data_IF_368546730492
#
_entry.id   IF_368546730492
#
_cell.length_a   1.000
_cell.length_b   1.000
_cell.length_c   1.000
_cell.angle_alpha   90.00
_cell.angle_beta   90.00
_cell.angle_gamma   90.00
#
_symmetry.space_group_name_H-M   'P 1'
#
loop_
_entity.id
_entity.type
_entity.pdbx_description
1 polymer ?
#
# COMPACT_ATOMS: atom_id res chain seq x y z
N UNK A 1 -12.42 -29.38 22.08
CA UNK A 1 -11.45 -30.05 22.33
C UNK A 1 -10.41 -28.53 22.79
N UNK A 2 -9.80 -28.84 23.35
CA UNK A 2 -9.21 -27.44 24.39
C UNK A 2 -7.57 -27.89 24.06
N UNK A 3 -7.22 -26.99 23.01
CA UNK A 3 -5.96 -27.13 22.39
C UNK A 3 -5.09 -25.29 23.21
N UNK A 4 -3.63 -26.07 23.97
CA UNK A 4 -3.33 -25.06 24.79
C UNK A 4 -2.82 -24.10 23.84
N UNK A 5 -2.83 -22.51 24.53
CA UNK A 5 -2.91 -21.30 24.06
C UNK A 5 -1.56 -20.77 24.75
N UNK A 6 -0.50 -21.17 23.56
CA UNK A 6 1.00 -20.16 23.94
C UNK A 6 1.13 -19.39 22.66
N UNK A 7 0.52 -18.00 22.09
CA UNK A 7 0.64 -17.61 20.74
C UNK A 7 1.94 -17.37 20.03
N UNK A 8 2.19 -17.83 19.32
CA UNK A 8 3.28 -17.55 18.34
C UNK A 8 3.04 -15.71 17.80
N UNK A 9 3.86 -14.94 18.58
CA UNK A 9 3.81 -13.40 18.43
C UNK A 9 4.81 -13.11 17.14
N UNK A 10 4.47 -11.78 16.90
CA UNK A 10 5.89 -11.33 15.94
C UNK A 10 6.95 -11.31 16.42
N UNK A 11 6.96 -10.71 17.87
CA UNK A 11 8.32 -10.57 18.93
C UNK A 11 8.99 -12.04 18.65
N UNK A 12 8.32 -13.00 18.79
CA UNK A 12 8.96 -14.53 18.84
C UNK A 12 9.60 -14.79 17.53
N UNK A 13 9.50 -14.30 16.75
CA UNK A 13 9.44 -14.56 15.17
C UNK A 13 10.93 -14.02 14.79
N UNK A 14 10.74 -12.63 15.82
CA UNK A 14 11.99 -11.38 15.31
C UNK A 14 12.87 -12.10 16.05
N UNK A 15 12.51 -12.30 17.50
CA UNK A 15 13.67 -12.61 18.49
C UNK A 15 14.43 -14.16 17.69
N UNK A 16 13.67 -15.17 17.83
CA UNK A 16 14.35 -16.21 17.45
C UNK A 16 15.52 -16.09 15.71
N UNK A 17 15.00 -14.94 15.00
CA UNK A 17 15.62 -15.13 13.77
C UNK A 17 16.43 -14.03 13.89
N UNK A 18 16.96 -12.73 15.06
CA UNK A 18 17.92 -12.17 15.42
C UNK A 18 18.89 -11.69 14.32
N UNK A 19 19.95 -12.89 14.73
CA UNK A 19 20.83 -13.46 13.21
C UNK A 19 21.11 -13.22 12.23
N UNK A 20 19.87 -13.88 11.99
CA UNK A 20 19.44 -14.45 10.38
C UNK A 20 18.02 -13.52 9.78
N UNK A 21 18.23 -12.13 9.81
CA UNK A 21 17.23 -11.28 9.25
C UNK A 21 16.34 -11.67 7.98
N UNK A 22 17.46 -12.01 7.06
CA UNK A 22 17.42 -12.32 5.56
C UNK A 22 16.27 -13.88 5.37
N UNK A 23 16.42 -14.64 6.66
CA UNK A 23 15.49 -15.59 6.66
C UNK A 23 13.85 -15.13 6.53
N UNK A 24 13.69 -14.41 7.64
CA UNK A 24 12.50 -13.91 7.78
C UNK A 24 12.09 -13.55 6.51
N UNK A 25 12.70 -12.54 5.70
CA UNK A 25 12.27 -11.68 4.36
C UNK A 25 12.03 -12.85 3.46
N UNK A 26 12.55 -14.00 3.25
CA UNK A 26 12.43 -14.70 2.66
C UNK A 26 11.32 -15.84 2.82
N UNK A 27 10.79 -15.50 4.26
CA UNK A 27 10.05 -16.88 4.54
C UNK A 27 8.85 -15.89 4.50
N UNK A 28 8.65 -14.68 4.97
CA UNK A 28 7.45 -14.18 4.18
C UNK A 28 7.37 -13.35 3.09
N UNK A 29 7.97 -13.76 1.87
CA UNK A 29 7.82 -14.25 0.54
C UNK A 29 7.11 -15.67 0.15
N UNK A 30 7.66 -16.16 0.93
CA UNK A 30 6.68 -17.80 1.48
C UNK A 30 5.58 -18.16 1.34
N UNK A 31 4.87 -17.18 2.64
CA UNK A 31 3.73 -16.76 2.90
C UNK A 31 2.99 -16.04 2.05
N UNK A 32 3.26 -15.34 1.37
CA UNK A 32 2.37 -14.50 1.01
C UNK A 32 2.31 -14.93 -0.55
N UNK A 33 3.18 -16.22 -1.15
CA UNK A 33 3.15 -16.88 -2.16
C UNK A 33 1.87 -17.80 -1.79
N UNK A 34 1.51 -18.25 -1.26
CA UNK A 34 1.24 -19.52 -0.48
C UNK A 34 1.65 -20.59 -0.57
N UNK A 35 2.98 -20.82 0.09
CA UNK A 35 3.62 -21.84 -0.35
C UNK A 35 3.74 -22.88 1.08
N UNK A 36 3.49 -22.12 2.02
CA UNK A 36 2.73 -22.83 3.53
C UNK A 36 1.53 -23.67 3.41
N UNK A 37 1.45 -25.55 3.30
CA UNK A 37 0.49 -26.18 3.49
C UNK A 37 0.44 -27.11 4.26
N UNK A 38 -0.23 -27.73 4.77
CA UNK A 38 0.08 -28.81 5.77
C UNK A 38 -0.10 -28.29 7.27
N UNK A 39 -0.45 -27.47 7.73
CA UNK A 39 -0.45 -26.82 9.29
C UNK A 39 -0.94 -27.73 10.07
N UNK A 40 0.05 -28.17 10.96
CA UNK A 40 -0.91 -28.36 12.17
C UNK A 40 -0.35 -28.30 13.49
N UNK A 41 -1.35 -27.74 14.20
CA UNK A 41 -0.60 -27.74 15.52
C UNK A 41 -0.78 -28.66 16.72
N UNK A 42 0.04 -29.07 17.25
CA UNK A 42 -0.21 -30.03 18.30
C UNK A 42 0.15 -30.04 19.35
N UNK A 43 -1.05 -30.46 20.63
CA UNK A 43 -0.92 -30.39 22.14
C UNK A 43 0.62 -30.43 22.50
N UNK A 44 1.07 -29.01 22.90
CA UNK A 44 2.19 -28.91 24.13
C UNK A 44 3.37 -27.66 22.63
N UNK A 45 2.23 -27.04 22.32
CA UNK A 45 3.45 -25.70 21.65
C UNK A 45 3.93 -26.81 20.30
N UNK A 46 4.17 -27.75 19.93
CA UNK A 46 4.34 -28.10 18.47
C UNK A 46 4.00 -28.14 17.17
N UNK A 47 4.52 -27.54 16.29
CA UNK A 47 3.91 -27.45 15.23
C UNK A 47 4.49 -27.92 14.19
N UNK A 48 3.82 -28.65 13.34
CA UNK A 48 4.29 -29.39 12.15
C UNK A 48 3.43 -28.75 10.63
N UNK A 49 4.52 -28.37 9.71
CA UNK A 49 4.17 -28.13 8.12
C UNK A 49 4.69 -28.30 7.05
N UNK A 50 4.17 -28.47 6.09
CA UNK A 50 5.04 -28.31 4.91
C UNK A 50 5.20 -26.93 4.15
N UNK A 51 6.55 -26.62 3.78
CA UNK A 51 6.49 -25.20 3.19
C UNK A 51 6.86 -25.76 1.72
N UNK A 52 6.76 -25.20 0.44
CA UNK A 52 6.92 -25.53 -1.03
C UNK A 52 8.02 -24.74 -1.61
N UNK A 53 9.19 -25.20 -2.15
CA UNK A 53 10.30 -24.73 -2.66
C UNK A 53 9.60 -23.73 -3.35
N UNK A 54 10.52 -22.58 -3.47
CA UNK A 54 9.82 -21.62 -4.36
C UNK A 54 10.25 -21.96 -6.05
N UNK A 55 11.21 -22.92 -6.24
CA UNK A 55 11.48 -23.13 -8.10
C UNK A 55 11.16 -24.14 -8.13
N UNK A 56 11.47 -25.49 -7.12
CA UNK A 56 11.08 -26.67 -7.25
C UNK A 56 9.73 -26.67 -6.81
N UNK A 57 9.59 -28.10 -7.63
CA UNK A 57 8.51 -29.01 -6.91
C UNK A 57 8.30 -30.19 -5.88
N UNK A 58 9.43 -29.37 -4.95
CA UNK A 58 9.65 -30.10 -3.64
C UNK A 58 8.94 -29.40 -2.47
N UNK A 59 8.67 -30.43 -2.05
CA UNK A 59 7.68 -29.67 -0.34
C UNK A 59 8.78 -30.11 0.73
N UNK A 60 9.39 -29.39 1.77
CA UNK A 60 10.12 -29.63 2.85
C UNK A 60 9.28 -29.49 4.05
N UNK A 61 9.34 -30.57 5.17
CA UNK A 61 8.56 -30.75 6.44
C UNK A 61 9.44 -29.79 7.31
N UNK A 62 8.57 -29.29 8.36
CA UNK A 62 8.91 -28.27 8.91
C UNK A 62 8.66 -28.43 10.36
N UNK A 63 8.98 -29.02 11.61
CA UNK A 63 8.57 -28.71 12.93
C UNK A 63 9.46 -28.25 13.75
N UNK A 64 8.28 -27.50 14.88
CA UNK A 64 8.53 -26.54 15.55
C UNK A 64 8.25 -26.56 16.84
N UNK A 65 9.06 -26.39 17.80
CA UNK A 65 8.60 -27.00 19.30
C UNK A 65 8.59 -25.50 19.78
N UNK A 66 7.61 -25.15 20.85
CA UNK A 66 7.49 -23.68 21.26
C UNK A 66 6.88 -24.04 22.58
N UNK A 67 7.74 -23.45 23.62
CA UNK A 67 7.14 -23.52 25.32
C UNK A 67 7.00 -21.74 25.49
N UNK A 68 5.69 -21.16 25.68
CA UNK A 68 6.30 -20.10 25.81
C UNK A 68 5.36 -18.95 24.98
N UNK A 69 6.56 -18.41 24.83
CA UNK A 69 6.87 -17.01 23.48
C UNK A 69 8.22 -17.54 22.99
N UNK A 70 9.10 -18.40 23.33
CA UNK A 70 10.36 -18.90 22.52
C UNK A 70 10.44 -20.34 21.91
N UNK A 71 10.82 -19.95 20.59
CA UNK A 71 11.43 -21.36 19.82
C UNK A 71 12.53 -22.07 20.49
N UNK A 72 12.04 -23.11 21.19
CA UNK A 72 13.14 -24.12 21.64
C UNK A 72 14.06 -25.20 20.91
N UNK A 73 13.39 -25.10 19.68
CA UNK A 73 13.62 -26.09 18.75
C UNK A 73 13.23 -25.95 17.23
N UNK A 74 13.79 -25.69 16.31
CA UNK A 74 13.27 -26.26 15.02
C UNK A 74 13.79 -27.03 13.84
N UNK A 75 13.38 -27.38 12.91
CA UNK A 75 13.97 -28.38 11.91
C UNK A 75 13.17 -28.65 10.73
N UNK A 76 13.91 -28.18 9.89
CA UNK A 76 13.71 -28.37 8.75
C UNK A 76 14.33 -29.77 7.68
N UNK A 77 13.75 -30.55 6.70
CA UNK A 77 13.63 -31.42 5.83
C UNK A 77 14.79 -30.53 4.59
N UNK A 78 15.64 -29.25 4.75
CA UNK A 78 16.31 -28.18 3.48
C UNK A 78 17.21 -28.66 4.23
N UNK A 79 18.14 -28.33 2.86
CA UNK A 79 19.63 -28.36 3.53
C UNK A 79 20.44 -27.31 4.30
N UNK A 80 19.86 -26.53 4.84
CA UNK A 80 20.09 -25.44 5.73
C UNK A 80 19.09 -25.43 7.05
N UNK A 81 18.37 -27.10 6.84
CA UNK A 81 17.31 -27.26 8.34
C UNK A 81 17.66 -27.16 9.61
N UNK A 82 19.09 -27.50 9.63
CA UNK A 82 19.75 -27.14 11.19
C UNK A 82 19.85 -25.56 11.33
N UNK A 83 19.89 -24.53 10.61
CA UNK A 83 20.24 -23.17 10.78
C UNK A 83 19.62 -22.02 10.68
N UNK A 84 18.45 -22.13 10.96
CA UNK A 84 16.97 -20.80 11.00
C UNK A 84 17.00 -20.67 9.48
N UNK A 85 16.29 -21.59 8.56
CA UNK A 85 15.99 -21.20 7.43
C UNK A 85 14.87 -20.49 6.97
N UNK A 86 14.55 -19.82 5.75
CA UNK A 86 13.68 -19.45 5.12
C UNK A 86 12.09 -20.01 5.73
N UNK A 87 12.35 -21.78 5.52
CA UNK A 87 11.12 -22.30 5.37
C UNK A 87 10.48 -22.33 6.75
N UNK A 88 11.05 -22.39 8.14
CA UNK A 88 10.92 -22.27 9.45
C UNK A 88 10.05 -20.93 9.89
N UNK A 89 10.71 -20.01 9.12
CA UNK A 89 10.31 -18.24 9.39
C UNK A 89 8.89 -18.57 8.65
N UNK A 90 8.82 -19.07 7.24
CA UNK A 90 7.15 -19.13 6.84
C UNK A 90 5.93 -19.59 7.64
N UNK A 91 6.28 -20.99 8.62
CA UNK A 91 5.59 -21.49 9.02
C UNK A 91 5.55 -21.07 10.45
N UNK A 92 6.51 -20.23 11.04
CA UNK A 92 6.22 -19.48 12.13
C UNK A 92 5.58 -18.10 11.57
N UNK A 93 5.58 -17.43 10.62
CA UNK A 93 4.49 -16.29 10.38
C UNK A 93 3.51 -16.86 9.80
N UNK A 94 3.05 -17.90 9.30
CA UNK A 94 1.98 -18.84 9.11
C UNK A 94 1.16 -18.47 10.08
N UNK A 95 1.72 -19.37 11.26
CA UNK A 95 1.22 -19.69 12.54
C UNK A 95 1.17 -18.12 13.36
N UNK A 96 1.70 -17.16 13.55
CA UNK A 96 1.66 -15.63 14.07
C UNK A 96 0.10 -15.23 13.51
N UNK A 97 -0.33 -15.34 11.72
CA UNK A 97 -1.11 -14.70 11.21
C UNK A 97 -2.75 -15.52 11.44
N UNK A 98 -2.43 -16.88 11.40
CA UNK A 98 -3.60 -17.76 11.28
C UNK A 98 -3.98 -18.47 12.38
N UNK A 99 -3.15 -18.64 13.26
CA UNK A 99 -3.19 -19.50 14.14
C UNK A 99 -3.34 -18.63 15.95
N UNK A 100 -2.79 -17.56 16.29
CA UNK A 100 -3.07 -16.47 16.86
C UNK A 100 -4.59 -16.11 16.83
N UNK A 101 -5.13 -15.99 17.72
CA UNK A 101 -6.43 -15.39 17.93
C UNK A 101 -6.60 -13.83 17.96
N UNK A 102 -6.96 -13.14 16.85
CA UNK A 102 -7.72 -11.71 16.71
C UNK A 102 -9.66 -12.36 17.39
N UNK A 103 -9.49 -13.42 17.71
CA UNK A 103 -11.00 -14.05 18.42
C UNK A 103 -10.89 -14.03 19.64
N UNK A 104 -10.31 -13.35 20.43
CA UNK A 104 -10.78 -13.18 21.63
C UNK A 104 -11.66 -11.61 21.66
N UNK A 105 -13.49 -12.14 21.52
CA UNK A 105 -14.14 -11.02 21.69
C UNK A 105 -13.36 -10.28 22.63
N UNK A 106 -13.68 -9.24 22.60
CA UNK A 106 -13.64 -8.02 24.10
C UNK A 106 -14.66 -8.35 24.90
N UNK A 107 -14.89 -9.64 25.54
CA UNK A 107 -15.28 -9.65 26.28
C UNK A 107 -15.13 -9.25 27.73
N UNK A 108 -15.45 -7.76 28.15
CA UNK A 108 -15.10 -7.23 29.55
C UNK A 108 -15.53 -8.28 30.68
N UNK A 109 -14.44 -8.74 30.71
CA UNK A 109 -14.21 -9.91 32.06
C UNK A 109 -14.87 -9.02 33.31
N UNK A 110 -16.44 -8.80 33.56
CA UNK A 110 -16.48 -8.07 34.91
C UNK A 110 -15.09 -9.00 35.97
N UNK A 111 -14.69 -8.21 36.69
CA UNK A 111 -13.70 -8.66 37.59
C UNK A 111 -14.48 -9.25 38.93
N UNK A 112 -14.37 -10.78 38.84
CA UNK A 112 -15.12 -11.15 39.83
C UNK A 112 -14.44 -10.20 41.09
N UNK A 113 -15.63 -9.95 41.90
CA UNK A 113 -15.82 -8.41 42.97
C UNK A 113 -14.92 -8.92 43.83
N UNK A 114 -13.74 -8.20 44.05
CA UNK A 114 -12.75 -7.91 45.07
C UNK A 114 -13.65 -7.74 46.43
N UNK A 115 -13.47 -8.28 47.38
CA UNK A 115 -14.12 -7.76 48.50
C UNK A 115 -13.92 -6.40 48.82
N UNK A 116 -14.95 -4.91 48.69
CA UNK A 116 -14.74 -4.05 49.52
C UNK A 116 -13.61 -3.07 49.59
N UNK A 117 -13.24 -2.54 48.07
CA UNK A 117 -12.35 -1.41 48.45
C UNK A 117 -13.30 -0.52 47.36
N UNK A 118 -13.67 0.36 47.57
CA UNK A 118 -14.25 1.39 47.07
C UNK A 118 -13.21 1.78 45.64
N UNK A 119 -13.33 1.37 44.83
CA UNK A 119 -12.45 1.79 43.34
C UNK A 119 -13.31 2.87 42.65
N UNK A 120 -13.04 3.91 43.33
CA UNK A 120 -13.61 5.27 42.69
C UNK A 120 -12.27 5.68 41.80
N UNK A 121 -13.26 5.33 40.61
CA UNK A 121 -12.94 5.90 38.86
C UNK A 121 -12.12 7.27 39.04
N UNK A 122 -10.75 7.25 38.59
CA UNK A 122 -10.03 8.35 38.84
C UNK A 122 -10.26 8.86 37.75
N UNK A 123 -10.84 10.02 36.54
CA UNK A 123 -10.65 10.52 35.53
C UNK A 123 -8.99 10.98 34.95
N UNK A 124 -9.11 9.98 33.07
CA UNK A 124 -7.75 10.46 32.62
C UNK A 124 -7.33 11.36 32.76
N UNK A 125 -7.82 12.61 33.25
CA UNK A 125 -6.78 13.46 33.37
C UNK A 125 -6.09 13.58 34.43
N UNK A 126 -6.26 12.96 35.48
CA UNK A 126 -5.66 12.99 37.06
C UNK A 126 -4.48 11.92 36.91
N UNK A 127 -4.78 10.45 35.99
CA UNK A 127 -3.95 9.34 35.72
C UNK A 127 -2.64 10.16 34.44
N UNK A 128 -3.05 10.61 33.57
CA UNK A 128 -2.43 11.16 33.01
C UNK A 128 -2.56 13.09 32.45
N UNK A 129 -1.94 13.55 33.14
CA UNK A 129 -2.46 14.66 32.87
C UNK A 129 -1.53 15.74 31.50
N UNK A 130 -2.52 16.16 30.92
CA UNK A 130 -2.00 16.51 29.33
C UNK A 130 -1.00 17.14 30.02
N UNK A 131 0.38 16.88 29.52
CA UNK A 131 1.52 17.79 29.30
C UNK A 131 1.44 18.70 28.45
N UNK A 132 0.75 18.85 27.27
CA UNK A 132 0.56 19.72 26.40
C UNK A 132 -0.37 20.89 26.77
N UNK A 133 -0.33 21.65 27.38
CA UNK A 133 -1.29 22.81 27.06
C UNK A 133 -1.55 23.37 25.33
N UNK A 134 -0.79 23.22 24.62
CA UNK A 134 -1.11 23.37 23.79
C UNK A 134 -1.93 22.82 22.73
N UNK A 135 -3.23 22.33 23.36
CA UNK A 135 -4.51 22.30 22.49
C UNK A 135 -5.44 23.65 22.40
N UNK A 136 -5.76 24.05 21.54
CA UNK A 136 -6.88 25.31 21.67
C UNK A 136 -8.05 24.72 22.06
N UNK A 137 -8.40 25.58 23.29
CA UNK A 137 -9.55 25.56 23.86
C UNK A 137 -10.96 26.04 24.04
N UNK A 138 -10.69 26.64 22.83
CA UNK A 138 -11.92 26.91 22.03
C UNK A 138 -12.41 26.10 21.12
N UNK A 139 -13.64 26.24 20.24
CA UNK A 139 -13.93 25.04 19.18
C UNK A 139 -12.71 25.33 18.22
N UNK A 140 -12.51 24.34 17.38
CA UNK A 140 -11.66 24.56 16.38
C UNK A 140 -12.58 24.91 14.87
N UNK A 141 -11.77 25.94 14.94
CA UNK A 141 -12.68 26.84 13.46
C UNK A 141 -12.09 26.29 12.11
N UNK A 142 -12.57 26.58 11.02
CA UNK A 142 -12.27 26.43 9.96
C UNK A 142 -10.55 27.43 9.36
N UNK A 143 -10.45 28.47 10.23
CA UNK A 143 -9.40 29.44 9.75
C UNK A 143 -8.78 28.30 10.60
N UNK A 144 -8.72 27.58 11.81
CA UNK A 144 -7.75 26.52 12.54
C UNK A 144 -7.08 25.55 11.58
N UNK A 145 -7.97 25.00 10.88
CA UNK A 145 -8.02 23.75 10.09
C UNK A 145 -6.99 24.48 8.64
N UNK A 146 -7.67 25.80 8.18
CA UNK A 146 -6.65 26.36 6.98
C UNK A 146 -5.44 26.32 7.27
N UNK A 147 -5.29 27.46 8.61
CA UNK A 147 -3.91 27.57 9.23
C UNK A 147 -2.48 25.86 9.20
N UNK A 148 -3.40 24.86 9.54
CA UNK A 148 -2.83 23.81 10.22
C UNK A 148 -2.32 22.81 8.87
N UNK A 149 -3.42 23.21 7.55
CA UNK A 149 -3.04 22.59 6.33
C UNK A 149 -1.99 23.13 5.97
N UNK A 150 -1.69 24.76 5.97
CA UNK A 150 -0.96 25.45 5.00
C UNK A 150 0.50 25.23 6.01
N UNK A 151 0.16 25.30 7.29
CA UNK A 151 1.50 24.87 7.92
C UNK A 151 1.75 23.65 7.52
N UNK A 152 1.18 22.17 7.70
CA UNK A 152 1.66 21.10 7.12
C UNK A 152 2.01 21.25 5.44
N UNK A 153 1.38 21.72 4.55
CA UNK A 153 1.80 21.63 2.87
C UNK A 153 3.52 22.47 3.12
N UNK A 154 4.17 23.16 3.96
CA UNK A 154 4.78 23.77 3.95
C UNK A 154 6.39 23.26 4.29
N UNK A 155 5.86 22.23 4.82
CA UNK A 155 7.04 20.85 5.39
C UNK A 155 7.74 20.05 4.37
N UNK A 156 7.32 19.73 3.31
CA UNK A 156 8.59 19.25 2.42
C UNK A 156 8.39 17.70 2.67
N UNK A 157 7.34 17.32 3.59
CA UNK A 157 7.34 16.09 3.87
C UNK A 157 5.76 15.34 3.65
N UNK A 158 5.80 14.83 2.29
CA UNK A 158 4.46 14.37 2.02
C UNK A 158 4.64 13.12 2.74
N UNK A 159 3.88 13.09 4.45
CA UNK A 159 3.02 11.69 5.02
C UNK A 159 1.69 11.36 3.92
N UNK A 160 1.77 10.15 3.85
CA UNK A 160 1.10 9.35 2.54
C UNK A 160 -0.22 9.53 2.98
N UNK A 161 -0.94 10.30 4.16
CA UNK A 161 -2.13 10.21 4.63
C UNK A 161 -2.45 11.61 4.49
N UNK A 162 -1.85 12.62 3.75
CA UNK A 162 -2.28 14.11 3.68
C UNK A 162 -3.31 13.84 2.97
N UNK A 163 -3.83 13.35 2.25
CA UNK A 163 -5.69 13.35 1.70
C UNK A 163 -6.84 13.14 3.08
N UNK A 164 -6.41 12.86 4.21
CA UNK A 164 -7.00 12.76 5.29
C UNK A 164 -7.39 13.77 5.80
N UNK A 165 -6.31 15.12 5.74
CA UNK A 165 -6.39 16.49 6.02
C UNK A 165 -6.88 17.30 4.78
N UNK A 166 -6.81 16.56 3.73
CA UNK A 166 -7.23 17.48 2.33
C UNK A 166 -8.74 17.81 2.60
N UNK A 167 -8.97 19.44 2.50
CA UNK A 167 -10.29 19.57 2.78
C UNK A 167 -11.22 18.77 1.50
N UNK A 168 -12.54 18.30 2.28
CA UNK A 168 -13.17 17.74 1.55
C UNK A 168 -13.95 18.59 0.46
N UNK A 169 -13.45 17.78 -0.64
CA UNK A 169 -14.07 18.27 -1.85
C UNK A 169 -14.97 18.74 -1.71
N UNK A 170 -15.61 20.27 -2.07
CA UNK A 170 -16.95 20.36 -1.93
C UNK A 170 -17.51 19.74 -3.00
N UNK A 171 -18.76 18.88 -2.08
CA UNK A 171 -19.38 18.16 -2.55
C UNK A 171 -20.75 18.31 -4.04
N UNK A 172 -20.51 18.98 -4.77
CA UNK A 172 -20.99 19.51 -6.41
C UNK A 172 -20.43 17.97 -6.87
N UNK A 173 -21.14 16.86 -6.30
CA UNK A 173 -21.61 15.68 -7.32
C UNK A 173 -22.29 15.37 -8.60
N UNK A 174 -21.64 16.55 -9.52
CA UNK A 174 -22.61 16.76 -9.99
C UNK A 174 -22.51 15.78 -11.32
N UNK A 175 -23.04 15.02 -11.90
CA UNK A 175 -23.02 13.78 -13.22
C UNK A 175 -22.25 13.38 -13.85
N UNK A 176 -20.62 13.31 -12.99
CA UNK A 176 -19.76 12.56 -13.90
C UNK A 176 -18.92 11.45 -13.66
N UNK A 177 -18.94 11.28 -12.09
CA UNK A 177 -18.38 10.23 -11.66
C UNK A 177 -18.43 8.74 -12.16
N UNK A 178 -18.31 8.36 -13.41
CA UNK A 178 -18.08 7.35 -13.78
C UNK A 178 -16.69 6.69 -13.17
N UNK A 179 -16.37 6.24 -12.19
CA UNK A 179 -15.68 5.75 -11.74
C UNK A 179 -15.79 3.88 -11.12
N UNK A 180 -14.77 3.19 -10.87
CA UNK A 180 -14.84 2.32 -10.84
C UNK A 180 -15.52 1.56 -9.57
N UNK A 181 -15.95 2.21 -8.48
CA UNK A 181 -16.36 2.01 -7.23
C UNK A 181 -17.54 2.11 -7.30
N UNK A 182 -18.12 3.64 -8.03
CA UNK A 182 -19.62 3.76 -8.17
C UNK A 182 -20.49 2.71 -9.09
N UNK A 183 -19.69 1.89 -10.07
CA UNK A 183 -20.04 1.42 -11.29
C UNK A 183 -20.47 0.05 -10.11
N UNK A 184 -19.52 -0.11 -9.11
CA UNK A 184 -19.01 -1.76 -8.71
C UNK A 184 -20.33 -1.97 -7.94
N UNK A 185 -20.78 -0.67 -6.98
CA UNK A 185 -21.60 -0.14 -6.15
C UNK A 185 -23.21 -0.23 -7.21
N UNK A 186 -23.13 -0.03 -7.91
CA UNK A 186 -24.60 -0.24 -8.81
C UNK A 186 -25.24 -1.65 -8.74
N UNK A 187 -26.67 -1.15 -8.22
CA UNK A 187 -27.44 -2.47 -8.59
C UNK A 187 -27.47 -2.98 -9.86
N UNK A 188 -27.12 -2.30 -11.36
CA UNK A 188 -27.25 -2.60 -12.05
C UNK A 188 -25.96 -3.61 -12.39
N UNK A 189 -24.81 -3.09 -11.49
CA UNK A 189 -23.60 -4.25 -11.96
C UNK A 189 -23.74 -5.46 -10.79
N UNK A 190 -24.71 -5.56 -9.97
CA UNK A 190 -25.21 -6.74 -9.47
C UNK A 190 -26.32 -7.65 -10.27
N UNK A 191 -26.77 -7.13 -10.91
CA UNK A 191 -27.50 -8.13 -11.64
C UNK A 191 -27.40 -8.41 -13.42
N UNK A 192 -26.28 -7.49 -13.75
CA UNK A 192 -25.85 -7.96 -15.36
C UNK A 192 -25.12 -9.59 -15.25
N UNK A 193 -25.69 -10.00 -16.33
CA UNK A 193 -25.54 -11.58 -16.69
C UNK A 193 -24.27 -11.64 -17.08
N UNK A 194 -23.18 -10.46 -17.81
CA UNK A 194 -21.91 -10.00 -18.07
C UNK A 194 -21.01 -8.94 -17.11
N UNK A 195 -21.05 -9.47 -16.37
CA UNK A 195 -19.74 -8.14 -15.44
C UNK A 195 -19.02 -8.01 -16.54
N UNK A 196 -18.14 -8.41 -16.74
CA UNK A 196 -17.52 -7.72 -17.50
C UNK A 196 -17.51 -6.96 -18.55
N UNK A 197 -18.49 -6.88 -19.67
CA UNK A 197 -19.52 -6.39 -20.34
C UNK A 197 -19.80 -5.03 -20.20
N UNK A 198 -20.94 -4.96 -19.07
CA UNK A 198 -21.54 -4.32 -18.03
C UNK A 198 -20.44 -2.93 -17.89
N UNK A 199 -19.28 -3.28 -16.88
CA UNK A 199 -17.84 -1.99 -16.21
C UNK A 199 -17.69 -1.58 -17.80
N UNK A 200 -17.21 -2.54 -19.03
CA UNK A 200 -16.72 -1.71 -20.16
C UNK A 200 -17.62 -0.50 -20.62
N UNK A 201 -18.95 -1.10 -21.08
CA UNK A 201 -20.21 -0.47 -21.03
C UNK A 201 -20.29 0.68 -20.37
N UNK A 202 -20.28 0.98 -19.21
CA UNK A 202 -20.55 1.72 -18.15
C UNK A 202 -19.59 2.47 -17.95
N UNK A 203 -18.23 2.47 -18.28
CA UNK A 203 -17.00 2.80 -17.99
C UNK A 203 -16.48 3.80 -19.16
N UNK A 204 -17.31 3.63 -20.17
CA UNK A 204 -17.43 4.10 -21.63
C UNK A 204 -17.17 5.96 -21.91
N UNK A 205 -16.67 6.51 -22.64
CA UNK A 205 -16.51 8.35 -22.08
C UNK A 205 -16.37 9.29 -23.69
N UNK A 206 -17.72 9.51 -23.69
CA UNK A 206 -17.55 10.45 -25.03
C UNK A 206 -16.49 11.82 -24.83
N UNK A 207 -16.06 12.42 -25.87
CA UNK A 207 -15.40 13.61 -25.96
C UNK A 207 -15.32 14.75 -24.98
N UNK A 208 -16.50 15.02 -24.66
CA UNK A 208 -17.12 16.07 -23.76
C UNK A 208 -16.44 15.59 -22.17
N UNK A 209 -16.82 14.42 -22.16
CA UNK A 209 -16.80 13.39 -21.06
C UNK A 209 -15.40 13.59 -20.26
N UNK A 210 -14.66 13.39 -21.70
CA UNK A 210 -13.16 13.29 -21.46
C UNK A 210 -12.64 14.49 -20.65
N UNK A 211 -13.00 15.46 -21.61
CA UNK A 211 -12.37 16.64 -21.24
C UNK A 211 -12.76 17.37 -20.09
N UNK A 212 -14.55 17.16 -19.45
CA UNK A 212 -15.09 17.46 -18.43
C UNK A 212 -14.12 16.92 -17.20
N UNK A 213 -13.55 15.40 -17.40
CA UNK A 213 -13.12 14.72 -15.80
C UNK A 213 -11.73 15.83 -15.99
N UNK A 214 -11.05 15.57 -17.34
CA UNK A 214 -9.89 16.02 -17.58
C UNK A 214 -9.17 17.47 -16.59
N UNK A 215 -10.19 18.55 -16.96
CA UNK A 215 -10.46 19.58 -16.41
C UNK A 215 -10.74 19.28 -14.54
N UNK A 216 -11.50 18.13 -14.41
CA UNK A 216 -12.08 18.14 -12.97
C UNK A 216 -11.19 17.73 -11.68
N UNK A 217 -10.02 16.82 -12.77
CA UNK A 217 -8.65 16.06 -12.27
C UNK A 217 -7.44 16.66 -12.08
N UNK A 218 -7.33 18.26 -12.59
CA UNK A 218 -6.03 18.96 -12.72
C UNK A 218 -5.62 19.21 -11.15
N UNK A 219 -4.46 18.99 -10.92
CA UNK A 219 -3.42 19.27 -9.41
C UNK A 219 -3.44 17.81 -8.95
N UNK A 220 -3.60 16.82 -9.98
CA UNK A 220 -3.07 15.45 -9.86
C UNK A 220 -2.70 14.18 -8.00
N UNK A 221 -1.87 14.63 -7.74
CA UNK A 221 -1.65 14.20 -6.38
C UNK A 221 -3.06 14.97 -5.30
N UNK A 222 -2.90 16.35 -5.08
CA UNK A 222 -3.42 17.09 -4.17
C UNK A 222 -4.92 17.13 -4.70
N UNK A 223 -5.29 16.50 -5.54
CA UNK A 223 -6.59 16.37 -6.41
C UNK A 223 -7.54 14.89 -5.82
N UNK A 224 -8.08 14.88 -5.11
CA UNK A 224 -9.04 13.64 -4.51
C UNK A 224 -9.25 12.29 -5.79
N UNK A 225 -10.30 13.55 -6.42
CA UNK A 225 -10.74 13.05 -7.74
C UNK A 225 -10.04 12.30 -8.91
N UNK A 226 -8.62 13.01 -8.65
CA UNK A 226 -7.99 12.56 -9.54
C UNK A 226 -7.32 11.01 -9.42
N UNK A 227 -7.25 10.67 -7.96
CA UNK A 227 -6.81 9.69 -7.38
C UNK A 227 -8.00 8.45 -7.35
N UNK A 228 -9.29 9.20 -7.16
CA UNK A 228 -10.35 8.50 -7.65
C UNK A 228 -10.78 7.74 -9.07
N UNK A 229 -10.45 8.61 -9.96
CA UNK A 229 -10.21 8.24 -11.34
C UNK A 229 -9.43 7.28 -11.64
N UNK A 230 -8.01 6.83 -11.18
CA UNK A 230 -6.99 6.08 -11.32
C UNK A 230 -7.01 4.98 -11.01
N UNK A 231 -7.97 4.99 -9.84
CA UNK A 231 -7.91 3.60 -8.54
C UNK A 231 -8.71 2.61 -9.89
N UNK A 232 -8.69 1.03 -9.60
CA UNK A 232 -8.80 0.14 -10.22
C UNK A 232 -8.63 0.14 -12.04
N UNK A 233 -7.90 1.54 -12.65
CA UNK A 233 -7.92 1.74 -14.03
C UNK A 233 -6.52 1.08 -14.79
N UNK A 234 -6.11 0.58 -15.86
CA UNK A 234 -4.92 0.74 -16.33
C UNK A 234 -4.14 2.18 -16.46
N UNK A 235 -3.43 2.04 -15.72
CA UNK A 235 -2.80 3.57 -15.76
C UNK A 235 -1.27 3.27 -16.76
N UNK A 236 -1.22 4.26 -17.10
CA UNK A 236 -0.13 4.69 -18.26
C UNK A 236 1.33 3.88 -17.44
N UNK A 237 1.43 4.41 -15.76
CA UNK A 237 2.49 3.93 -15.07
C UNK A 237 2.35 2.67 -14.97
N UNK A 238 1.65 2.04 -14.60
CA UNK A 238 1.25 0.46 -14.16
C UNK A 238 1.52 -0.47 -15.70
N UNK A 239 1.22 0.26 -17.16
CA UNK A 239 0.70 -0.57 -18.32
C UNK A 239 1.95 -1.10 -19.04
N UNK A 240 3.22 -1.05 -18.83
CA UNK A 240 4.51 -1.42 -18.99
C UNK A 240 4.27 -3.13 -18.40
N UNK A 241 3.68 -3.50 -17.06
CA UNK A 241 3.47 -4.58 -16.62
C UNK A 241 2.75 -5.46 -17.62
N UNK A 242 1.44 -4.88 -17.72
CA UNK A 242 0.14 -5.67 -18.09
C UNK A 242 0.49 -6.11 -20.04
N UNK A 243 1.92 -5.25 -20.21
CA UNK A 243 2.17 -5.59 -21.83
C UNK A 243 3.32 -6.42 -21.70
N UNK A 244 4.16 -6.61 -21.01
CA UNK A 244 4.87 -7.89 -20.40
C UNK A 244 4.29 -9.47 -19.76
N UNK A 245 3.12 -9.36 -18.96
CA UNK A 245 2.26 -10.21 -18.82
C UNK A 245 1.72 -11.09 -20.14
N UNK A 246 0.99 -10.13 -21.03
CA UNK A 246 0.61 -10.59 -21.92
C UNK A 246 1.39 -11.21 -22.45
N UNK A 247 2.52 -10.59 -23.39
CA UNK A 247 3.61 -11.34 -24.39
C UNK A 247 4.42 -12.41 -23.41
N UNK A 248 4.55 -12.58 -22.07
CA UNK A 248 4.45 -13.96 -21.22
C UNK A 248 3.27 -14.67 -21.35
N UNK A 249 2.07 -14.57 -21.65
CA UNK A 249 0.82 -15.04 -22.12
C UNK A 249 0.79 -15.78 -20.23
N UNK A 250 1.12 -15.23 -19.15
CA UNK A 250 1.17 -15.24 -17.30
C UNK A 250 0.89 -14.40 -16.63
N UNK A 251 -0.43 -14.20 -15.73
CA UNK A 251 -0.75 -13.03 -15.28
C UNK A 251 -0.90 -13.86 -13.73
N UNK A 252 0.58 -13.25 -13.53
CA UNK A 252 0.84 -13.65 -11.72
C UNK A 252 -0.31 -12.62 -11.03
N UNK A 253 -0.57 -13.54 -9.54
CA UNK A 253 -1.57 -13.05 -8.77
C UNK A 253 -0.91 -11.41 -7.97
N UNK A 254 0.91 -10.97 -8.34
CA UNK A 254 1.12 -9.68 -7.96
C UNK A 254 0.90 -8.66 -8.85
N UNK A 255 0.45 -9.22 -10.13
CA UNK A 255 0.34 -8.20 -11.11
C UNK A 255 -0.93 -7.04 -10.73
N UNK A 256 -1.82 -8.33 -10.74
CA UNK A 256 -3.27 -7.83 -10.03
C UNK A 256 -3.20 -7.31 -8.56
N UNK A 257 -2.89 -7.45 -7.69
CA UNK A 257 -2.31 -6.62 -6.78
C UNK A 257 -1.98 -5.32 -6.76
N UNK A 258 -0.59 -5.47 -7.58
CA UNK A 258 -0.16 -4.03 -8.06
C UNK A 258 -1.18 -3.19 -9.11
N UNK A 259 -2.02 -3.43 -9.85
CA UNK A 259 -2.90 -2.96 -10.82
C UNK A 259 -4.16 -2.26 -9.81
N UNK A 260 -4.36 -3.03 -8.90
CA UNK A 260 -5.73 -2.96 -8.16
C UNK A 260 -5.45 -2.05 -6.44
N UNK A 261 -4.10 -1.58 -6.46
CA UNK A 261 -3.26 -0.82 -5.14
C UNK A 261 -3.01 -0.98 -4.37
N UNK A 262 -3.13 -2.27 -4.32
CA UNK A 262 -3.05 -3.24 -2.91
C UNK A 262 -1.92 -3.06 -2.24
N UNK A 263 -0.43 -3.12 -3.25
CA UNK A 263 0.82 -2.98 -2.86
C UNK A 263 1.06 -0.62 -2.72
N UNK A 264 1.23 -0.56 -1.82
CA UNK A 264 1.89 0.65 -1.26
C UNK A 264 3.41 0.68 -1.02
N UNK A 265 3.44 0.33 -2.45
CA UNK A 265 5.18 0.32 -2.61
C UNK A 265 5.85 1.37 -2.95
N UNK A 266 5.09 3.02 -3.25
CA UNK A 266 5.54 3.83 -3.12
C UNK A 266 5.30 4.74 -2.09
N UNK A 267 5.09 4.57 -0.88
CA UNK A 267 5.24 5.37 0.32
C UNK A 267 6.56 4.78 1.04
N UNK A 268 7.42 5.88 1.71
CA UNK A 268 8.32 5.46 2.54
C UNK A 268 9.49 5.03 0.66
N UNK A 269 9.79 4.92 0.04
CA UNK A 269 10.69 4.85 -0.88
C UNK A 269 11.63 6.11 -1.66
N UNK A 270 12.99 6.38 -0.72
CA UNK A 270 13.35 7.44 -0.87
C UNK A 270 13.12 8.19 -2.74
N UNK A 271 13.36 7.27 -3.53
CA UNK A 271 12.85 7.35 -4.78
C UNK A 271 11.99 8.08 -5.31
N UNK A 272 10.47 8.36 -4.76
CA UNK A 272 9.79 8.56 -4.94
C UNK A 272 9.43 9.79 -4.81
N UNK A 273 9.88 9.99 -3.17
CA UNK A 273 9.87 11.15 -2.53
C UNK A 273 11.16 12.22 -2.88
N UNK A 274 11.89 11.91 -3.70
CA UNK A 274 12.64 12.60 -4.45
C UNK A 274 12.10 12.93 -5.81
N UNK A 275 11.55 12.31 -6.67
CA UNK A 275 10.64 12.51 -7.31
C UNK A 275 9.65 13.80 -7.45
N UNK A 276 8.68 13.63 -6.35
CA UNK A 276 8.35 14.46 -5.91
C UNK A 276 8.55 15.50 -5.57
N UNK A 277 9.33 15.48 -4.90
CA UNK A 277 10.32 17.16 -3.88
C UNK A 277 10.80 17.92 -5.58
N UNK A 278 11.49 17.01 -6.47
CA UNK A 278 12.38 17.59 -7.50
C UNK A 278 11.66 18.01 -9.06
N UNK A 279 10.15 17.40 -9.07
CA UNK A 279 9.91 17.17 -10.36
C UNK A 279 9.38 19.37 -10.48
N UNK A 280 8.73 19.53 -9.60
CA UNK A 280 8.36 21.23 -9.77
C UNK A 280 9.39 21.70 -10.58
N UNK A 281 10.61 21.83 -9.34
CA UNK A 281 12.02 21.93 -10.22
C UNK A 281 12.69 22.00 -11.74
N UNK A 282 12.64 20.61 -11.73
CA UNK A 282 12.95 20.21 -12.99
C UNK A 282 11.61 20.73 -14.24
N UNK A 283 10.57 21.21 -13.50
CA UNK A 283 9.20 21.63 -14.83
C UNK A 283 9.78 23.67 -15.03
N UNK A 284 10.29 24.02 -13.59
CA UNK A 284 10.77 25.21 -14.14
C UNK A 284 12.07 25.42 -14.90
N UNK A 285 13.24 24.91 -14.37
CA UNK A 285 13.99 24.80 -15.30
C UNK A 285 13.87 24.34 -16.99
N UNK A 286 12.87 23.56 -17.19
CA UNK A 286 12.68 23.71 -18.61
C UNK A 286 12.21 24.82 -19.22
N UNK A 287 11.10 25.21 -18.70
CA UNK A 287 10.59 26.82 -19.07
C UNK A 287 11.89 27.54 -18.97
N UNK A 288 12.18 27.97 -17.97
CA UNK A 288 13.47 29.09 -18.48
C UNK A 288 14.17 28.86 -19.72
N UNK A 289 14.65 27.40 -19.67
CA UNK A 289 15.68 26.95 -21.01
C UNK A 289 15.12 27.05 -22.30
N UNK A 290 13.93 26.83 -22.20
CA UNK A 290 13.00 26.55 -23.62
C UNK A 290 11.98 27.50 -23.95
N UNK A 291 12.07 28.35 -23.01
CA UNK A 291 10.80 29.50 -22.93
C UNK A 291 9.68 29.05 -23.27
N UNK A 292 8.96 27.89 -23.04
CA UNK A 292 7.65 27.56 -22.65
C UNK A 292 6.97 27.18 -21.95
N UNK A 293 5.94 27.28 -22.28
CA UNK A 293 4.61 27.65 -20.53
C UNK A 293 4.11 25.99 -20.20
N UNK A 294 4.68 25.32 -19.20
CA UNK A 294 3.65 23.83 -19.13
C UNK A 294 2.63 24.26 -18.62
N UNK A 295 1.29 24.15 -19.30
CA UNK A 295 0.03 23.85 -18.46
C UNK A 295 -0.11 22.51 -18.07
N UNK A 296 -0.64 22.32 -16.61
CA UNK A 296 -0.82 21.44 -15.94
C UNK A 296 -2.42 20.80 -16.35
N UNK A 297 -2.00 19.22 -15.86
CA UNK A 297 -3.19 18.69 -16.75
C UNK A 297 -3.67 17.06 -16.04
N UNK A 298 -4.73 17.22 -15.59
CA UNK A 298 -5.47 16.09 -14.92
C UNK A 298 -5.46 14.49 -15.71
N UNK A 299 -6.29 13.99 -15.75
CA UNK A 299 -6.62 12.67 -15.81
C UNK A 299 -6.95 12.74 -17.64
N UNK A 300 -6.11 12.07 -18.41
CA UNK A 300 -6.75 11.42 -19.87
C UNK A 300 -6.90 10.57 -19.71
N UNK A 301 -8.27 10.07 -20.80
CA UNK A 301 -9.00 8.56 -20.66
C UNK A 301 -9.40 7.81 -22.14
N UNK A 302 -9.38 6.55 -22.43
CA UNK A 302 -9.59 6.40 -23.94
C UNK A 302 -11.07 6.17 -23.84
N UNK A 303 -11.28 6.12 -24.91
CA UNK A 303 -13.29 6.41 -25.63
C UNK A 303 -13.55 5.12 -24.54
N UNK A 304 -13.00 3.70 -24.08
CA UNK A 304 -13.49 2.85 -23.55
C UNK A 304 -13.32 3.17 -21.83
N UNK A 305 -12.70 4.30 -21.45
CA UNK A 305 -12.50 4.62 -20.04
C UNK A 305 -11.90 3.71 -19.46
N UNK A 306 -11.55 2.28 -19.40
CA UNK A 306 -10.12 1.64 -19.03
C UNK A 306 -8.85 1.42 -18.98
N UNK A 307 -8.55 2.84 -19.91
CA UNK A 307 -7.16 3.30 -20.13
C UNK A 307 -7.25 4.22 -19.39
N UNK A 308 -6.15 4.91 -18.90
CA UNK A 308 -5.54 6.83 -18.26
C UNK A 308 -4.24 7.01 -18.32
N UNK A 309 -4.28 8.15 -18.54
CA UNK A 309 -2.82 8.45 -18.27
C UNK A 309 -2.93 9.91 -17.65
N UNK A 310 -1.67 10.39 -17.12
CA UNK A 310 -1.79 11.55 -16.34
C UNK A 310 -0.39 12.56 -16.38
N UNK A 311 -0.27 12.97 -17.93
CA UNK A 311 0.97 13.67 -18.11
C UNK A 311 1.31 14.66 -17.21
N UNK A 312 2.88 14.40 -16.74
CA UNK A 312 3.30 15.89 -16.01
C UNK A 312 3.11 17.12 -16.70
N UNK A 313 2.69 17.43 -17.60
CA UNK A 313 2.37 18.37 -18.09
C UNK A 313 2.27 18.37 -19.89
N UNK A 314 1.90 19.56 -20.13
CA UNK A 314 1.44 19.72 -21.61
C UNK A 314 2.13 21.20 -22.17
N UNK A 315 2.67 21.01 -22.96
CA UNK A 315 3.57 22.21 -23.80
C UNK A 315 2.90 22.98 -24.79
N UNK A 316 1.78 21.87 -25.70
CA UNK A 316 1.06 22.13 -26.88
C UNK A 316 0.21 21.56 -26.73
N UNK A 317 -0.92 21.80 -27.64
CA UNK A 317 -1.91 21.00 -28.23
C UNK A 317 -1.25 19.28 -28.69
N UNK A 318 -0.52 19.27 -29.06
CA UNK A 318 0.31 17.86 -29.39
C UNK A 318 1.86 17.95 -28.86
N UNK A 319 1.81 18.26 -27.48
CA UNK A 319 3.45 18.12 -27.61
C UNK A 319 2.94 17.88 -25.47
N UNK A 320 3.28 16.69 -25.22
CA UNK A 320 3.15 16.65 -23.81
C UNK A 320 4.86 16.36 -23.00
N UNK A 321 4.64 16.28 -21.62
CA UNK A 321 6.44 16.20 -21.08
C UNK A 321 5.82 15.13 -20.08
N UNK A 322 7.05 14.30 -20.08
CA UNK A 322 7.10 13.35 -18.97
C UNK A 322 8.51 13.39 -18.39
N UNK A 323 8.56 13.99 -16.94
CA UNK A 323 9.58 14.76 -16.46
C UNK A 323 9.93 12.92 -15.04
N UNK A 324 11.52 13.23 -14.86
CA UNK A 324 11.86 12.32 -14.15
C UNK A 324 13.13 12.76 -13.58
N UNK A 325 13.04 12.34 -12.35
CA UNK A 325 14.53 12.68 -11.28
C UNK A 325 14.63 11.57 -10.67
N UNK A 326 15.23 11.18 -11.76
CA UNK A 326 16.11 9.56 -10.79
C UNK A 326 17.22 9.75 -9.48
N UNK A 327 16.99 9.30 -8.55
CA UNK A 327 17.78 9.26 -7.34
C UNK A 327 18.75 8.59 -7.48
N UNK A 328 19.17 7.73 -8.24
CA UNK A 328 20.14 6.99 -8.15
C UNK A 328 21.46 7.59 -8.94
N UNK A 329 20.98 9.17 -9.99
CA UNK A 329 21.93 9.93 -10.40
C UNK A 329 22.12 11.20 -9.63
N UNK A 330 21.24 11.43 -8.34
CA UNK A 330 21.30 12.71 -7.81
C UNK A 330 22.72 13.54 -7.43
N UNK A 331 23.61 13.09 -7.53
CA UNK A 331 24.59 13.34 -7.10
C UNK A 331 25.83 13.32 -8.22
N UNK A 332 25.39 12.67 -9.86
CA UNK A 332 25.97 13.08 -10.71
C UNK A 332 25.51 14.02 -11.76
N UNK A 333 26.38 14.55 -12.72
CA UNK A 333 26.73 15.91 -13.66
C UNK A 333 24.89 15.13 -14.81
N UNK A 334 24.40 16.14 -15.38
CA UNK A 334 23.66 15.75 -16.83
C UNK A 334 24.34 15.01 -17.34
N UNK A 335 25.37 14.53 -17.88
CA UNK A 335 26.49 14.33 -19.18
C UNK A 335 26.58 12.90 -17.75
N UNK A 336 27.14 12.76 -17.09
CA UNK A 336 27.73 11.76 -15.96
C UNK A 336 26.16 10.73 -15.79
N UNK A 337 25.24 11.40 -15.69
CA UNK A 337 24.08 10.26 -15.81
C UNK A 337 23.66 10.04 -17.15
N UNK A 338 23.90 10.51 -18.37
CA UNK A 338 23.27 10.42 -19.50
C UNK A 338 24.40 9.20 -19.89
N UNK A 339 25.58 9.06 -19.33
CA UNK A 339 26.76 7.82 -19.83
C UNK A 339 26.37 6.46 -19.07
N UNK A 340 25.51 6.83 -17.84
CA UNK A 340 25.73 5.48 -16.86
C UNK A 340 24.60 4.76 -17.34
N UNK A 341 25.37 3.15 -17.51
CA UNK A 341 24.29 2.31 -18.05
C UNK A 341 23.30 2.00 -17.31
N UNK A 342 22.96 2.52 -16.17
CA UNK A 342 21.96 1.78 -14.76
C UNK A 342 21.32 3.45 -15.04
N UNK A 343 21.14 3.90 -16.32
CA UNK A 343 20.02 5.70 -16.38
C UNK A 343 19.38 4.76 -17.57
N UNK A 344 18.65 3.78 -17.34
CA UNK A 344 17.27 3.66 -18.15
C UNK A 344 16.40 4.04 -17.85
N UNK A 345 15.70 4.78 -18.81
CA UNK A 345 14.13 5.22 -19.04
C UNK A 345 13.72 4.16 -19.32
N UNK A 346 12.57 3.48 -18.36
CA UNK A 346 12.34 1.93 -17.68
C UNK A 346 10.57 2.57 -18.38
#
# INVERSE_FOLDING_TARGET
MAVAKEPVTFFTVTSYFADFPKSVKRGLNSYNSNKVVNVSVLAGGSLKGKVQASMKNKVYEVEIHIEGQEVKASTCSCAIGRAKCHHVAALLIWTEKNCTRTDVECVWKRPTTPKTEEITAKKVSVIAPSTSQAGIKRPVTQEDREWALSSLARLDRFTGLGWILSPESPQTFDQHVKTFDWILASSSYGDAEDKALHILSSLAVSPQEKEAIERATVGQAENALWMAYRKKRLTASNFGFVLAAVKRKSYPPSLFKTLLGQYNLKQGAHACDWGIVHEQKAKKEYMMRTGVTIQEKGVFLSDSGLLGGSPDGMVSDDCIIEVKCPYSARKKTIIQAAEAKDFSYK
#
